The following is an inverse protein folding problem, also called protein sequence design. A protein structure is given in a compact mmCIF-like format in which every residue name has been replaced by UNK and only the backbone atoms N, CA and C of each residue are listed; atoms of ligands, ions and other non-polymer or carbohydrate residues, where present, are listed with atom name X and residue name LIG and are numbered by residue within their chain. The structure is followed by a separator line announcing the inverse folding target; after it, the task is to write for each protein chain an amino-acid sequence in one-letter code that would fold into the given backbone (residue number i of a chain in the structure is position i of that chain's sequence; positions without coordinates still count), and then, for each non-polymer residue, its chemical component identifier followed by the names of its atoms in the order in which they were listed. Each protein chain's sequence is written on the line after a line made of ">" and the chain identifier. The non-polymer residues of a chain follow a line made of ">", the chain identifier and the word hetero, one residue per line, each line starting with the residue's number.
data_IF_876274804251
#
_entry.id   IF_876274804251
#
_cell.length_a   1.000
_cell.length_b   1.000
_cell.length_c   1.000
_cell.angle_alpha   90.00
_cell.angle_beta   90.00
_cell.angle_gamma   90.00
#
_symmetry.space_group_name_H-M   'P 1'
#
loop_
_entity.id
_entity.type
_entity.pdbx_description
1 polymer ?
#
# COMPACT_ATOMS: atom_id res chain seq x y z
N UNK A 1 -7.21 11.62 -2.37
CA UNK A 1 -6.58 10.46 -2.27
C UNK A 1 -7.05 9.40 -3.78
N UNK A 2 -5.96 8.56 -4.15
CA UNK A 2 -7.00 7.53 -4.86
C UNK A 2 -6.14 6.08 -5.03
N UNK A 3 -6.78 5.18 -4.32
CA UNK A 3 -6.18 4.35 -4.26
C UNK A 3 -6.62 3.50 -5.74
N UNK A 4 -5.60 2.47 -6.06
CA UNK A 4 -5.34 1.45 -7.02
C UNK A 4 -4.84 0.06 -6.68
N UNK A 5 -6.15 -0.83 -5.77
CA UNK A 5 -6.04 -2.14 -6.27
C UNK A 5 -6.20 -2.86 -7.39
N UNK A 6 -4.86 -2.40 -8.05
CA UNK A 6 -4.77 -2.91 -9.84
C UNK A 6 -3.10 -3.07 -9.99
N UNK A 7 -2.71 -3.61 -11.23
CA UNK A 7 -1.66 -3.57 -11.75
C UNK A 7 -1.53 -4.73 -12.94
N UNK A 8 -0.67 -4.02 -13.69
CA UNK A 8 -0.16 -4.20 -15.23
C UNK A 8 1.56 -4.84 -15.08
N UNK A 9 1.58 -5.73 -16.25
CA UNK A 9 3.23 -5.82 -15.65
C UNK A 9 4.05 -5.12 -16.77
N UNK A 10 3.31 -4.48 -17.50
CA UNK A 10 3.85 -3.32 -18.71
C UNK A 10 3.53 -2.30 -18.44
N UNK A 11 4.81 -1.25 -19.01
CA UNK A 11 4.75 0.30 -18.41
C UNK A 11 3.85 0.86 -19.60
N UNK A 12 3.10 2.10 -19.52
CA UNK A 12 1.79 2.36 -20.59
C UNK A 12 2.28 4.01 -20.13
N UNK A 13 2.43 4.48 -21.27
CA UNK A 13 2.55 6.33 -21.77
C UNK A 13 1.70 6.75 -21.07
N UNK A 14 0.46 6.52 -21.48
CA UNK A 14 -0.94 7.08 -21.27
C UNK A 14 -1.25 6.92 -19.52
N UNK A 15 -0.99 5.57 -18.95
CA UNK A 15 -1.23 5.38 -17.47
C UNK A 15 -0.47 6.49 -16.96
N UNK A 16 1.34 6.56 -17.79
CA UNK A 16 2.15 7.43 -16.67
C UNK A 16 1.71 8.92 -16.96
N UNK A 17 0.87 10.00 -18.19
CA UNK A 17 0.63 10.68 -18.38
C UNK A 17 -0.47 11.02 -17.25
N UNK A 18 -1.45 10.09 -16.55
CA UNK A 18 -2.40 10.21 -16.07
C UNK A 18 -2.08 9.93 -14.74
N UNK A 19 -1.44 9.47 -14.42
CA UNK A 19 -0.82 9.54 -13.19
C UNK A 19 0.14 10.95 -12.78
N UNK A 20 0.70 11.57 -13.21
CA UNK A 20 1.80 12.35 -13.60
C UNK A 20 0.71 13.57 -13.37
N UNK A 21 -0.32 13.71 -14.19
CA UNK A 21 -1.60 15.14 -14.33
C UNK A 21 -1.96 14.50 -12.63
N UNK A 22 -2.17 13.65 -11.93
CA UNK A 22 -3.36 13.61 -10.65
C UNK A 22 -2.02 13.40 -9.63
N UNK A 23 -0.78 13.21 -9.82
CA UNK A 23 0.25 13.89 -8.91
C UNK A 23 0.33 15.10 -9.13
N UNK A 24 0.73 16.30 -10.30
CA UNK A 24 0.79 17.44 -10.41
C UNK A 24 -1.01 18.17 -9.86
N UNK A 25 -1.46 17.76 -8.94
CA UNK A 25 -2.84 18.73 -8.63
C UNK A 25 -2.79 18.02 -7.30
N UNK A 26 -1.51 17.84 -6.62
CA UNK A 26 -1.68 16.90 -5.10
C UNK A 26 -2.26 15.81 -4.68
N UNK A 27 -2.72 14.81 -5.51
CA UNK A 27 -3.42 14.01 -5.35
C UNK A 27 -2.44 12.57 -5.28
N UNK A 28 -2.41 12.14 -3.74
CA UNK A 28 -1.80 11.02 -3.25
C UNK A 28 -2.58 9.78 -3.74
N UNK A 29 -1.70 9.12 -4.86
CA UNK A 29 -1.81 7.82 -5.64
C UNK A 29 -1.02 6.60 -4.67
N UNK A 30 -2.49 5.66 -4.11
CA UNK A 30 -1.55 4.35 -3.64
C UNK A 30 -1.76 3.66 -4.69
N UNK A 31 -1.10 2.47 -4.65
CA UNK A 31 -1.10 1.28 -5.34
C UNK A 31 -0.73 0.02 -4.98
N UNK A 32 -1.12 -1.55 -5.29
CA UNK A 32 -0.86 -2.70 -4.94
C UNK A 32 0.58 -2.65 -5.86
N UNK A 33 1.63 -3.40 -5.28
CA UNK A 33 3.15 -3.96 -5.68
C UNK A 33 3.15 -4.85 -6.79
N UNK A 34 1.80 -5.61 -6.60
CA UNK A 34 1.55 -7.03 -7.25
C UNK A 34 2.00 -8.22 -6.44
N UNK A 35 1.08 -9.28 -6.89
CA UNK A 35 1.30 -10.50 -6.83
C UNK A 35 1.46 -11.87 -7.39
N UNK A 36 2.18 -11.52 -8.47
CA UNK A 36 2.96 -12.27 -9.06
C UNK A 36 4.51 -12.85 -9.08
N UNK A 37 5.13 -12.75 -7.92
CA UNK A 37 6.30 -12.79 -7.75
C UNK A 37 7.44 -12.37 -8.51
N UNK A 38 7.25 -11.06 -9.16
CA UNK A 38 8.43 -10.91 -10.20
C UNK A 38 8.94 -9.80 -9.10
N UNK A 39 10.01 -9.19 -9.75
CA UNK A 39 11.30 -8.58 -9.40
C UNK A 39 10.92 -6.87 -9.57
N UNK A 40 9.74 -6.53 -10.49
CA UNK A 40 9.34 -5.32 -10.43
C UNK A 40 8.23 -5.25 -9.86
N UNK A 41 7.85 -4.10 -9.56
CA UNK A 41 6.59 -3.93 -9.07
C UNK A 41 5.42 -3.70 -10.20
N UNK A 42 4.08 -3.86 -10.20
CA UNK A 42 2.98 -3.44 -10.92
C UNK A 42 2.97 -2.05 -11.42
N UNK A 43 2.64 -2.12 -12.32
CA UNK A 43 2.15 -0.51 -13.04
C UNK A 43 1.01 -0.14 -12.58
N UNK A 44 0.85 0.78 -11.72
CA UNK A 44 0.87 2.07 -11.29
C UNK A 44 2.22 2.33 -10.23
N UNK A 45 2.42 1.17 -9.89
CA UNK A 45 2.74 0.88 -8.35
C UNK A 45 4.68 1.25 -8.71
N UNK A 46 4.77 0.84 -9.67
CA UNK A 46 5.96 0.89 -9.99
C UNK A 46 6.59 2.50 -10.40
N UNK A 47 5.45 3.09 -10.61
CA UNK A 47 5.95 4.36 -11.26
C UNK A 47 6.65 5.38 -9.30
N UNK A 48 7.75 6.31 -9.96
CA UNK A 48 8.09 6.92 -8.54
C UNK A 48 7.04 8.11 -7.96
N UNK A 49 6.11 8.53 -8.38
CA UNK A 49 5.10 9.48 -7.64
C UNK A 49 3.44 8.33 -7.28
N UNK A 50 4.18 7.04 -7.67
CA UNK A 50 2.81 6.35 -6.62
C UNK A 50 3.13 5.77 -5.42
N UNK A 51 2.36 5.79 -4.96
CA UNK A 51 2.71 4.68 -3.71
C UNK A 51 2.50 3.43 -3.72
N UNK A 52 3.56 2.47 -3.29
CA UNK A 52 3.62 1.06 -3.92
C UNK A 52 3.20 0.44 -2.61
N UNK A 53 2.45 -0.24 -2.35
CA UNK A 53 1.96 -0.99 -1.02
C UNK A 53 2.02 -2.91 -1.44
N UNK A 54 2.84 -2.94 -0.25
CA UNK A 54 3.44 -5.04 -0.84
C UNK A 54 2.57 -5.10 0.73
N UNK A 55 1.93 -6.57 0.80
CA UNK A 55 1.31 -7.49 1.83
C UNK A 55 2.19 -7.82 2.62
N UNK A 56 1.85 -8.06 3.85
CA UNK A 56 2.70 -9.00 4.79
C UNK A 56 1.58 -9.78 5.92
N UNK A 57 1.72 -10.60 6.49
CA UNK A 57 0.86 -11.13 7.38
C UNK A 57 1.22 -10.73 8.94
N UNK A 58 0.62 -11.26 9.85
CA UNK A 58 0.40 -10.89 11.19
C UNK A 58 1.39 -11.31 11.79
N UNK A 59 2.23 -11.90 11.13
CA UNK A 59 3.99 -11.92 11.75
C UNK A 59 4.75 -11.17 10.81
N UNK A 60 4.15 -10.45 10.47
CA UNK A 60 5.39 -9.22 9.22
C UNK A 60 5.65 -10.17 8.69
N UNK A 61 5.45 -11.54 8.26
CA UNK A 61 6.25 -11.86 6.88
C UNK A 61 5.59 -11.42 5.41
N UNK A 62 6.51 -11.44 4.58
CA UNK A 62 6.40 -11.02 3.25
C UNK A 62 5.08 -12.08 2.72
N UNK A 63 4.21 -11.35 2.05
CA UNK A 63 3.01 -12.24 0.86
C UNK A 63 4.23 -13.03 -0.01
N UNK A 64 3.59 -14.47 0.32
CA UNK A 64 4.25 -15.44 -0.55
C UNK A 64 4.70 -15.29 -2.01
N UNK A 65 3.56 -14.54 -2.38
CA UNK A 65 3.31 -14.42 -3.98
C UNK A 65 3.41 -12.50 -4.33
N UNK A 66 4.18 -11.90 -3.48
CA UNK A 66 4.38 -10.40 -3.50
C UNK A 66 5.96 -10.09 -4.41
N UNK A 67 5.62 -9.28 -5.55
CA UNK A 67 6.53 -9.04 -6.16
C UNK A 67 7.45 -7.75 -5.32
N UNK A 68 8.84 -8.01 -6.19
CA UNK A 68 9.79 -7.17 -5.01
C UNK A 68 10.49 -6.38 -5.68
N UNK A 69 9.95 -5.34 -6.77
CA UNK A 69 10.48 -4.34 -7.42
C UNK A 69 10.30 -3.01 -6.10
N UNK A 70 10.07 -1.80 -6.63
CA UNK A 70 9.40 -0.54 -6.26
C UNK A 70 8.53 -0.88 -5.23
N UNK A 71 9.01 -1.23 -3.11
CA UNK A 71 8.24 -1.04 -2.58
C UNK A 71 8.57 0.17 -1.75
N UNK A 72 7.25 1.00 -1.93
CA UNK A 72 7.53 2.22 -0.56
C UNK A 72 6.77 1.54 1.31
N UNK A 73 5.54 1.12 1.05
CA UNK A 73 5.21 0.15 2.58
C UNK A 73 4.76 -0.83 2.45
N UNK A 74 4.61 -1.50 3.45
CA UNK A 74 4.09 -2.69 3.70
C UNK A 74 2.59 -2.30 4.85
N UNK A 75 1.60 -3.41 4.25
CA UNK A 75 0.48 -3.47 5.14
C UNK A 75 0.33 -4.64 5.28
N UNK A 76 -0.98 -4.80 6.32
CA UNK A 76 -1.67 -6.35 6.17
C UNK A 76 -2.45 -6.65 5.33
N UNK A 77 -2.32 -7.55 4.24
CA UNK A 77 -2.95 -8.05 3.52
C UNK A 77 -2.86 -9.83 2.82
N UNK A 78 -2.93 -9.81 3.94
CA UNK A 78 -2.99 -11.78 4.07
C UNK A 78 -3.37 -12.20 5.18
N UNK A 79 -4.55 -13.35 5.14
CA UNK A 79 -5.77 -14.06 5.93
C UNK A 79 -6.47 -12.66 6.54
N UNK A 80 -7.25 -11.52 5.51
CA UNK A 80 -8.15 -10.52 5.53
C UNK A 80 -9.41 -10.97 5.43
N UNK A 81 -10.65 -10.64 6.26
CA UNK A 81 -11.85 -11.12 6.71
C UNK A 81 -12.07 -9.70 5.24
N UNK A 82 -13.02 -9.99 4.65
CA UNK A 82 -13.24 -9.15 3.68
C UNK A 82 -14.86 -9.56 3.11
N UNK A 83 -15.90 -8.53 2.49
CA UNK A 83 -16.90 -9.09 2.21
C UNK A 83 -16.92 -9.20 0.70
N UNK A 84 -17.16 -10.13 0.11
CA UNK A 84 -17.55 -10.14 -1.51
C UNK A 84 -18.44 -9.41 -2.04
N UNK A 85 -18.95 -9.37 -3.19
CA UNK A 85 -19.33 -9.26 -4.69
C UNK A 85 -21.13 -9.60 -4.01
N UNK A 86 -21.31 -10.35 -3.09
CA UNK A 86 -22.62 -11.39 -2.98
C UNK A 86 -22.95 -10.72 -1.38
N UNK A 87 -22.06 -9.88 -0.83
CA UNK A 87 -22.16 -9.92 0.56
C UNK A 87 -22.34 -10.46 1.74
N UNK A 88 -21.24 -12.12 1.46
CA UNK A 88 -20.45 -13.07 2.16
C UNK A 88 -19.61 -12.43 2.77
N UNK A 89 -19.16 -12.95 4.16
CA UNK A 89 -17.37 -12.81 4.43
C UNK A 89 -16.39 -13.57 3.84
N UNK A 90 -15.26 -13.55 3.23
CA UNK A 90 -14.47 -14.23 2.77
C UNK A 90 -12.89 -13.58 2.97
N UNK A 91 -12.59 -15.36 3.49
CA UNK A 91 -10.91 -14.79 3.38
C UNK A 91 -10.03 -14.53 2.10
N UNK A 92 -9.59 -13.32 2.44
CA UNK A 92 -8.83 -12.96 0.92
C UNK A 92 -7.42 -12.22 1.45
N UNK A 93 -6.74 -12.60 0.10
CA UNK A 93 -4.82 -12.04 0.38
C UNK A 93 -4.67 -11.48 -0.60
N UNK A 94 -3.60 -10.59 -0.94
CA UNK A 94 -3.03 -9.85 -1.94
C UNK A 94 -2.73 -8.86 -1.21
N UNK A 95 -1.71 -7.91 -2.19
CA UNK A 95 -1.24 -6.14 -2.19
C UNK A 95 -2.40 -5.26 -2.84
N UNK A 96 -3.41 -5.77 -3.14
CA UNK A 96 -4.62 -5.17 -3.44
C UNK A 96 -5.25 -4.51 -1.72
N UNK A 97 -5.28 -5.94 -1.54
CA UNK A 97 -5.82 -5.96 0.54
C UNK A 97 -4.87 -5.01 1.10
N UNK A 98 -4.00 -4.99 0.65
CA UNK A 98 -2.64 -4.38 1.47
C UNK A 98 -2.80 -2.85 1.16
N UNK A 99 -3.15 -2.33 0.08
CA UNK A 99 -3.42 -1.00 -0.39
C UNK A 99 -4.53 -0.68 0.34
N UNK A 100 -5.68 -1.46 -0.22
CA UNK A 100 -6.92 -0.45 0.73
C UNK A 100 -6.71 -0.14 2.60
N UNK A 101 -6.18 -1.34 2.92
CA UNK A 101 -6.05 -0.89 4.54
C UNK A 101 -4.76 0.08 4.94
N UNK A 102 -3.77 -0.12 3.76
CA UNK A 102 -2.76 1.56 4.16
C UNK A 102 -3.76 2.88 3.53
N UNK A 103 -4.36 2.95 2.77
CA UNK A 103 -4.87 3.69 2.17
C UNK A 103 -6.25 4.53 3.02
N UNK A 104 -6.92 3.68 3.52
CA UNK A 104 -7.66 3.64 4.81
C UNK A 104 -7.11 4.44 6.09
N UNK A 105 -6.01 3.74 7.03
CA UNK A 105 -4.89 3.90 7.49
C UNK A 105 -4.42 5.59 7.18
N UNK A 106 -3.84 6.07 6.17
CA UNK A 106 -3.16 7.15 5.79
C UNK A 106 -4.38 8.32 5.99
N UNK A 107 -5.71 7.74 5.30
CA UNK A 107 -6.75 9.35 5.16
C UNK A 107 -6.88 9.22 6.32
N UNK A 108 -7.12 8.70 7.60
CA UNK A 108 -7.43 8.94 9.15
C UNK A 108 -6.22 10.01 9.52
N UNK A 109 -5.03 9.52 9.03
CA UNK A 109 -3.77 10.56 9.43
C UNK A 109 -3.93 11.97 8.81
N UNK A 110 -4.07 11.80 7.41
CA UNK A 110 -4.68 13.14 6.22
C UNK A 110 -5.83 14.03 7.35
N UNK A 111 -6.63 13.63 7.47
CA UNK A 111 -8.12 13.89 8.38
C UNK A 111 -7.53 14.72 9.90
N UNK A 112 -6.37 14.15 10.79
CA UNK A 112 -6.03 14.51 12.04
C UNK A 112 -5.49 15.92 11.86
N UNK A 113 -5.47 17.06 10.53
CA UNK A 113 -4.34 17.57 10.46
C UNK A 113 -3.15 17.49 10.81
N UNK A 114 -2.49 16.57 10.83
CA UNK A 114 -1.24 16.05 10.80
C UNK A 114 -0.56 16.63 9.74
N UNK A 115 0.45 17.26 9.73
CA UNK A 115 1.27 17.84 8.90
C UNK A 115 1.72 17.07 7.77
N UNK A 116 1.85 16.90 6.65
CA UNK A 116 1.99 15.90 5.55
C UNK A 116 3.54 15.09 5.70
N UNK A 117 4.49 15.98 6.57
CA UNK A 117 5.84 15.76 6.54
C UNK A 117 5.82 14.89 7.78
N UNK A 118 4.73 14.70 8.58
CA UNK A 118 4.87 13.98 10.09
C UNK A 118 3.99 12.68 9.86
N UNK A 119 3.71 12.51 8.59
CA UNK A 119 3.28 10.93 7.78
C UNK A 119 4.63 9.85 8.07
N UNK A 120 5.67 10.57 8.02
CA UNK A 120 6.89 9.66 7.56
C UNK A 120 7.72 9.89 9.03
N UNK A 121 7.12 10.32 10.34
CA UNK A 121 7.83 10.70 12.03
C UNK A 121 6.67 10.17 12.85
N UNK A 122 5.68 9.46 12.54
CA UNK A 122 5.12 9.44 13.82
C UNK A 122 5.32 7.76 14.28
N UNK A 123 4.95 7.36 16.29
CA UNK A 123 4.77 6.75 16.36
C UNK A 123 3.81 5.28 16.15
N UNK A 124 3.64 5.03 15.10
CA UNK A 124 2.79 4.22 14.88
C UNK A 124 3.59 3.88 13.45
N UNK A 125 4.60 4.12 13.03
CA UNK A 125 4.86 3.55 12.02
C UNK A 125 5.84 2.56 12.51
N UNK A 126 6.16 1.34 12.30
CA UNK A 126 7.52 0.14 12.70
C UNK A 126 8.10 0.05 11.38
N UNK A 127 9.21 -0.19 11.55
CA UNK A 127 10.31 -0.84 10.70
C UNK A 127 10.28 -2.12 9.99
N UNK A 128 9.91 -2.24 8.94
CA UNK A 128 10.85 -3.51 8.30
C UNK A 128 11.50 -3.69 7.50
N UNK A 129 12.63 -4.68 7.64
CA UNK A 129 13.86 -4.81 6.73
C UNK A 129 13.55 -5.76 5.77
N UNK A 130 13.57 -5.01 4.57
CA UNK A 130 13.87 -5.73 3.17
C UNK A 130 14.48 -5.58 2.09
N UNK A 131 15.38 -6.74 1.89
CA UNK A 131 16.07 -6.48 1.05
C UNK A 131 17.32 -5.63 0.91
N UNK A 132 17.66 -5.33 2.86
CA UNK A 132 18.47 -4.67 3.30
C UNK A 132 18.54 -2.82 3.35
N UNK A 133 17.01 -2.70 3.15
CA UNK A 133 16.27 -1.68 3.31
C UNK A 133 15.44 -1.40 4.37
N UNK A 134 15.58 -0.80 5.72
CA UNK A 134 14.55 -0.23 6.20
C UNK A 134 13.00 0.92 5.64
N UNK A 135 12.07 0.23 5.85
CA UNK A 135 11.02 0.17 4.92
C UNK A 135 9.77 0.45 5.80
N UNK A 136 8.90 1.60 5.93
CA UNK A 136 7.48 1.87 6.69
C UNK A 136 6.56 0.76 6.99
N UNK A 137 6.28 0.34 8.02
CA UNK A 137 5.18 -0.61 8.08
C UNK A 137 4.22 0.72 8.85
N UNK A 138 2.77 0.91 8.60
CA UNK A 138 1.78 1.75 9.08
C UNK A 138 0.75 0.78 10.03
N UNK A 139 1.25 0.51 10.79
CA UNK A 139 0.47 -0.31 11.54
C UNK A 139 -0.83 0.54 12.56
N UNK A 140 -2.04 0.36 12.49
CA UNK A 140 -3.18 0.70 13.58
C UNK A 140 -3.57 -0.02 14.58
N UNK A 141 -2.82 0.38 15.84
CA UNK A 141 -2.83 -0.41 17.17
C UNK A 141 -4.16 0.88 17.75
N UNK A 142 -4.73 0.01 17.81
CA UNK A 142 -6.55 0.51 18.88
C UNK A 142 -6.08 1.20 20.15
N UNK A 143 -5.20 0.56 20.75
CA UNK A 143 -4.60 1.11 22.34
C UNK A 143 -4.74 2.38 22.28
N UNK A 144 -5.35 3.56 21.95
CA UNK A 144 -5.34 4.88 22.12
C UNK A 144 -6.66 4.91 23.15
N UNK A 145 -6.43 4.28 24.38
CA UNK A 145 -7.59 4.32 25.51
C UNK A 145 -6.70 5.55 25.98
N UNK A 146 -7.51 7.05 25.50
CA UNK A 146 -7.52 8.12 26.41
C UNK A 146 -9.29 8.64 26.40
#
# INVERSE_FOLDING_TARGET
>A
MINMSLGFNTNNKQLKECIDKAHKKNIILVASSGDTMSDISDYPAEYKNVISVAAIDKNKELFGFSSTGKIDFFAPGVDVIAKNNKGNYIRTEGSSIASANFTGVLSIYLNKNIDKKEIYLQDNVEFFNFNGRVINILIFNKNTNK
#
